data_IF_102732765335
#
_entry.id   IF_102732765335
#
_cell.length_a   1.000
_cell.length_b   1.000
_cell.length_c   1.000
_cell.angle_alpha   90.00
_cell.angle_beta   90.00
_cell.angle_gamma   90.00
#
_symmetry.space_group_name_H-M   'P 1'
#
loop_
_entity.id
_entity.type
_entity.pdbx_description
1 polymer ?
#
# COMPACT_ATOMS: atom_id res chain seq x y z
N UNK A 1 26.58 13.63 44.70
CA UNK A 1 25.14 13.56 43.73
C UNK A 1 25.16 15.07 43.55
N UNK A 2 24.92 15.45 42.35
CA UNK A 2 24.52 16.86 41.96
C UNK A 2 23.31 17.25 42.25
N UNK A 3 22.81 18.54 42.20
CA UNK A 3 21.09 18.96 42.36
C UNK A 3 20.82 20.31 41.40
N UNK A 4 19.89 19.34 40.37
CA UNK A 4 19.38 20.15 39.25
C UNK A 4 18.16 20.76 39.54
N UNK A 5 17.77 21.43 38.94
CA UNK A 5 16.15 21.40 37.93
C UNK A 5 15.65 20.67 37.58
N UNK A 6 14.40 20.13 37.72
CA UNK A 6 13.56 18.77 36.79
C UNK A 6 12.74 19.75 36.14
N UNK A 7 12.54 19.27 35.03
CA UNK A 7 10.77 19.24 34.73
C UNK A 7 10.33 17.69 33.87
N UNK A 8 9.22 17.40 34.88
CA UNK A 8 8.40 16.24 34.08
C UNK A 8 7.33 16.97 33.03
N UNK A 9 7.29 16.46 32.13
CA UNK A 9 6.09 16.75 30.86
C UNK A 9 5.32 15.81 31.70
N UNK A 10 4.02 15.71 31.01
CA UNK A 10 2.44 14.86 30.79
C UNK A 10 3.26 13.72 30.30
N UNK A 11 3.72 13.57 29.52
CA UNK A 11 4.05 12.34 28.75
C UNK A 11 5.17 11.53 29.77
N UNK A 12 5.91 11.89 30.81
CA UNK A 12 6.64 11.28 31.72
C UNK A 12 8.00 11.58 31.50
N UNK A 13 8.45 11.95 30.33
CA UNK A 13 9.86 12.57 30.13
C UNK A 13 10.37 13.63 30.69
N UNK A 14 11.60 13.08 31.04
CA UNK A 14 12.22 14.47 32.02
C UNK A 14 13.10 15.39 30.87
N UNK A 15 13.31 16.38 31.94
CA UNK A 15 14.53 17.32 31.05
C UNK A 15 14.95 18.15 32.22
N UNK A 16 16.30 17.78 32.67
CA UNK A 16 17.09 18.33 33.54
C UNK A 16 17.39 19.97 33.53
N UNK A 17 17.06 20.97 33.87
CA UNK A 17 16.90 22.21 34.18
C UNK A 17 18.98 22.43 34.55
N UNK A 18 18.75 23.71 35.32
CA UNK A 18 20.01 24.54 35.78
C UNK A 18 20.59 23.67 37.02
N UNK A 19 21.66 23.55 36.66
CA UNK A 19 22.49 23.09 38.20
C UNK A 19 22.45 23.85 39.42
N UNK A 20 21.80 23.82 40.61
CA UNK A 20 21.56 24.34 41.23
C UNK A 20 22.49 24.00 42.64
N UNK A 21 22.94 22.83 43.05
CA UNK A 21 24.06 22.61 43.84
C UNK A 21 25.62 21.72 43.19
N UNK A 22 26.43 22.05 42.98
CA UNK A 22 27.36 20.46 42.69
C UNK A 22 27.98 20.02 43.95
N UNK A 23 28.23 18.98 43.26
CA UNK A 23 29.11 18.05 44.65
C UNK A 23 30.11 18.07 44.76
N UNK A 24 31.48 17.38 45.80
CA UNK A 24 32.55 17.27 45.51
C UNK A 24 33.26 16.79 43.89
N UNK A 25 32.64 15.63 43.85
CA UNK A 25 33.49 15.16 42.58
C UNK A 25 33.33 16.11 41.54
N UNK A 26 32.24 16.71 41.32
CA UNK A 26 31.91 17.82 40.24
C UNK A 26 32.64 19.21 40.30
N UNK A 27 33.21 19.20 41.91
CA UNK A 27 34.07 20.51 41.98
C UNK A 27 34.89 20.14 41.50
N UNK A 28 35.85 19.05 41.83
CA UNK A 28 37.07 18.19 41.63
C UNK A 28 37.36 18.73 40.46
N UNK A 29 36.55 17.85 39.65
CA UNK A 29 37.16 17.61 38.28
C UNK A 29 37.17 18.96 37.31
N UNK A 30 36.02 20.09 38.64
CA UNK A 30 36.16 21.48 37.58
C UNK A 30 37.47 22.23 37.96
N UNK A 31 38.11 21.95 38.73
CA UNK A 31 39.51 22.50 39.65
C UNK A 31 40.50 21.45 38.77
N UNK A 32 40.41 20.40 38.43
CA UNK A 32 41.20 19.57 37.25
C UNK A 32 41.84 18.65 38.35
N UNK A 33 41.43 18.68 39.22
CA UNK A 33 42.14 17.17 40.64
C UNK A 33 41.25 16.32 40.08
N UNK A 34 40.69 15.58 38.97
CA UNK A 34 40.03 14.62 38.71
C UNK A 34 39.44 14.95 37.43
N UNK A 35 39.49 13.49 36.62
CA UNK A 35 39.78 13.39 35.17
C UNK A 35 38.22 13.13 34.56
N UNK A 36 37.18 13.01 35.64
CA UNK A 36 36.05 12.34 34.71
C UNK A 36 34.96 13.61 36.47
N UNK A 37 33.79 14.15 35.40
CA UNK A 37 32.24 14.56 36.46
C UNK A 37 31.32 13.72 36.95
N UNK A 38 30.79 14.11 37.70
CA UNK A 38 29.89 13.51 38.93
C UNK A 38 28.64 13.19 37.45
N UNK A 39 27.79 12.02 37.17
CA UNK A 39 26.96 11.70 36.28
C UNK A 39 25.73 11.43 36.88
N UNK A 40 25.71 12.07 38.45
CA UNK A 40 24.81 11.30 38.97
C UNK A 40 23.83 12.50 39.92
N UNK A 41 22.75 12.90 39.16
CA UNK A 41 21.82 14.09 38.94
C UNK A 41 20.68 13.52 40.43
N UNK A 42 20.51 14.59 41.01
CA UNK A 42 19.00 14.36 41.51
C UNK A 42 18.22 16.20 41.91
N UNK A 43 16.83 15.69 41.93
CA UNK A 43 16.62 16.87 41.46
C UNK A 43 16.15 17.47 42.39
N UNK A 44 16.11 18.95 42.43
CA UNK A 44 15.79 19.89 43.66
C UNK A 44 14.26 20.24 43.34
N UNK A 45 14.17 19.69 44.54
CA UNK A 45 12.25 19.67 44.71
C UNK A 45 11.87 21.36 44.25
N UNK A 46 12.55 22.54 44.99
CA UNK A 46 12.08 24.07 44.63
C UNK A 46 11.72 23.92 43.35
N UNK A 47 12.75 23.63 42.68
CA UNK A 47 12.93 24.26 41.18
C UNK A 47 12.50 23.07 40.38
N UNK A 48 12.05 21.88 40.78
CA UNK A 48 11.71 20.79 40.15
C UNK A 48 10.11 21.14 39.29
N UNK A 49 9.42 21.17 38.43
CA UNK A 49 8.25 21.10 38.07
C UNK A 49 7.57 20.15 37.17
N UNK A 50 6.01 19.78 37.09
CA UNK A 50 5.83 19.27 36.40
C UNK A 50 5.10 20.39 35.27
N UNK A 51 4.74 19.96 33.84
CA UNK A 51 4.29 20.59 32.86
C UNK A 51 2.91 19.81 32.49
N UNK A 52 1.86 20.33 32.30
CA UNK A 52 0.72 19.62 31.46
C UNK A 52 0.73 19.22 29.75
N UNK A 53 2.27 19.36 29.43
CA UNK A 53 2.41 19.18 27.71
C UNK A 53 3.34 18.50 28.24
N UNK A 54 3.11 17.60 26.40
CA UNK A 54 4.22 16.58 26.45
C UNK A 54 5.82 17.25 25.79
N UNK A 55 6.42 16.39 25.57
CA UNK A 55 7.38 16.95 25.15
C UNK A 55 7.67 17.12 23.75
N UNK A 56 8.84 18.07 23.54
CA UNK A 56 8.57 18.17 21.90
C UNK A 56 9.23 16.73 21.27
N UNK A 57 9.79 15.45 21.74
CA UNK A 57 9.96 14.31 21.30
C UNK A 57 8.72 13.97 20.70
N UNK A 58 7.97 13.91 21.96
CA UNK A 58 6.97 12.86 21.39
C UNK A 58 5.81 13.60 20.99
N UNK A 59 5.84 15.28 20.51
CA UNK A 59 4.81 15.92 19.85
C UNK A 59 5.24 16.13 18.53
N UNK A 60 6.82 15.41 18.10
CA UNK A 60 7.21 15.17 16.69
C UNK A 60 7.09 14.09 16.45
N UNK A 61 6.54 12.94 17.11
CA UNK A 61 6.51 11.83 16.77
C UNK A 61 4.86 11.10 16.44
N UNK A 62 4.11 12.43 17.13
CA UNK A 62 2.85 12.42 16.97
C UNK A 62 2.36 12.55 15.64
N UNK A 63 3.43 13.89 15.35
CA UNK A 63 2.87 14.58 14.08
C UNK A 63 3.48 13.36 12.68
N UNK A 64 4.38 12.96 13.08
CA UNK A 64 5.02 11.27 12.08
C UNK A 64 4.07 10.58 11.95
N UNK A 65 3.18 10.03 13.27
CA UNK A 65 2.07 8.88 13.29
C UNK A 65 1.15 9.52 12.29
N UNK A 66 0.63 10.79 12.53
CA UNK A 66 -0.56 11.19 11.87
C UNK A 66 -0.51 11.42 10.66
N UNK A 67 0.53 11.68 10.38
CA UNK A 67 0.85 11.77 8.59
C UNK A 67 0.82 10.08 8.15
N UNK A 68 1.89 9.40 8.64
CA UNK A 68 2.05 7.72 8.45
C UNK A 68 0.02 7.23 8.42
N UNK A 69 -0.75 7.65 9.03
CA UNK A 69 -2.10 7.21 9.17
C UNK A 69 -2.88 7.71 7.71
N UNK A 70 -2.51 9.17 7.92
CA UNK A 70 -3.03 9.56 7.07
C UNK A 70 -2.77 8.92 5.33
N UNK A 71 -1.55 8.64 4.90
CA UNK A 71 -1.18 8.52 3.94
C UNK A 71 -1.83 6.61 3.53
N UNK A 72 -1.79 6.07 4.90
CA UNK A 72 -2.38 4.87 5.01
C UNK A 72 -3.56 4.38 4.48
N UNK A 73 -4.66 5.09 5.05
CA UNK A 73 -5.43 5.94 4.76
C UNK A 73 -5.96 6.37 3.47
N UNK A 74 -5.05 7.08 2.64
CA UNK A 74 -5.03 7.89 0.85
C UNK A 74 -5.26 6.55 0.44
N UNK A 75 -4.09 4.93 0.56
CA UNK A 75 -3.64 4.08 -0.17
C UNK A 75 -5.28 3.15 0.10
N UNK A 76 -5.93 3.30 1.20
CA UNK A 76 -6.72 2.58 1.75
C UNK A 76 -7.88 2.74 0.69
N UNK A 77 -8.09 3.98 0.34
CA UNK A 77 -9.03 5.20 -0.29
C UNK A 77 -9.17 4.65 -1.82
N UNK A 78 -7.72 4.62 -2.52
CA UNK A 78 -6.94 4.11 -3.76
C UNK A 78 -7.58 2.92 -3.84
N UNK A 79 -7.56 1.92 -3.07
CA UNK A 79 -7.29 0.30 -3.39
C UNK A 79 -9.05 0.18 -3.66
N UNK A 80 -9.83 0.65 -2.41
CA UNK A 80 -11.12 0.45 -2.60
C UNK A 80 -11.62 1.16 -4.04
N UNK A 81 -11.64 2.31 -4.55
CA UNK A 81 -12.00 2.88 -5.63
C UNK A 81 -11.72 2.37 -6.97
N UNK A 82 -10.32 1.32 -7.07
CA UNK A 82 -9.71 0.71 -7.56
C UNK A 82 -10.57 -0.72 -7.79
N UNK A 83 -11.34 -1.35 -6.79
CA UNK A 83 -12.14 -2.72 -6.08
C UNK A 83 -13.14 -2.62 -6.89
N UNK A 84 -14.22 -1.25 -6.64
CA UNK A 84 -15.22 -0.93 -7.14
C UNK A 84 -15.17 -0.40 -8.59
N UNK A 85 -14.36 -0.03 -9.37
CA UNK A 85 -14.03 -0.07 -11.00
C UNK A 85 -14.05 -1.39 -11.20
N UNK A 86 -13.15 -2.34 -10.80
CA UNK A 86 -13.06 -3.76 -11.30
C UNK A 86 -14.64 -4.45 -11.60
N UNK A 87 -15.14 -4.36 -10.29
CA UNK A 87 -16.72 -4.53 -9.87
C UNK A 87 -17.24 -4.14 -10.97
N UNK A 88 -17.52 -2.80 -11.46
CA UNK A 88 -18.53 -2.41 -12.35
C UNK A 88 -17.66 -2.82 -13.72
N UNK A 89 -16.29 -3.18 -13.69
CA UNK A 89 -16.19 -3.29 -15.51
C UNK A 89 -16.88 -4.78 -15.31
N UNK A 90 -16.62 -5.43 -14.45
CA UNK A 90 -17.08 -7.45 -15.04
C UNK A 90 -18.34 -7.54 -14.85
N UNK A 91 -18.90 -6.38 -13.89
CA UNK A 91 -21.04 -6.55 -14.33
C UNK A 91 -21.34 -6.23 -15.76
N UNK A 92 -20.38 -5.03 -16.36
CA UNK A 92 -20.68 -4.37 -17.69
C UNK A 92 -20.00 -5.74 -18.67
N UNK A 93 -19.26 -6.37 -18.24
CA UNK A 93 -18.96 -7.34 -19.66
C UNK A 93 -19.94 -8.75 -19.15
N UNK A 94 -20.44 -9.12 -17.72
CA UNK A 94 -21.23 -10.09 -17.85
C UNK A 94 -22.44 -9.97 -18.66
N UNK A 95 -22.77 -8.63 -18.48
CA UNK A 95 -24.24 -8.14 -19.07
C UNK A 95 -24.12 -7.73 -20.63
N UNK A 96 -23.17 -7.90 -21.22
CA UNK A 96 -22.76 -7.91 -23.15
C UNK A 96 -22.70 -9.64 -23.27
N UNK A 97 -22.28 -10.02 -22.28
CA UNK A 97 -22.35 -11.91 -22.63
C UNK A 97 -23.65 -11.90 -22.47
N UNK A 98 -24.37 -11.70 -21.68
CA UNK A 98 -25.90 -12.47 -21.68
C UNK A 98 -26.90 -12.06 -22.31
N UNK A 99 -26.29 -10.31 -23.01
CA UNK A 99 -27.01 -9.68 -23.85
C UNK A 99 -27.11 -10.71 -25.54
N UNK A 100 -25.86 -11.11 -25.55
CA UNK A 100 -25.07 -11.18 -26.85
C UNK A 100 -25.89 -12.75 -27.02
N UNK A 101 -25.98 -13.87 -25.87
CA UNK A 101 -26.52 -14.99 -25.89
C UNK A 101 -28.04 -15.07 -26.08
N UNK A 102 -29.02 -13.79 -25.86
CA UNK A 102 -30.53 -13.31 -25.67
C UNK A 102 -30.49 -13.03 -27.20
N UNK A 103 -29.78 -12.46 -28.03
CA UNK A 103 -29.73 -12.56 -29.34
C UNK A 103 -29.83 -13.79 -30.14
N UNK A 104 -28.53 -13.95 -30.34
CA UNK A 104 -28.61 -15.85 -30.68
C UNK A 104 -29.70 -16.67 -30.66
N UNK A 105 -29.92 -16.62 -29.44
CA UNK A 105 -31.68 -17.53 -29.27
C UNK A 105 -32.69 -16.84 -30.09
N UNK A 106 -32.41 -15.30 -30.21
CA UNK A 106 -33.98 -14.83 -30.94
C UNK A 106 -33.76 -14.92 -32.46
N UNK A 107 -32.22 -14.90 -32.97
CA UNK A 107 -32.07 -15.74 -34.16
C UNK A 107 -32.30 -17.39 -34.57
N UNK A 108 -31.93 -17.58 -33.63
CA UNK A 108 -32.39 -19.28 -33.95
C UNK A 108 -34.23 -19.60 -34.02
N UNK A 109 -34.67 -18.74 -33.16
CA UNK A 109 -36.50 -18.77 -33.12
C UNK A 109 -36.99 -18.04 -34.10
N UNK A 110 -36.10 -17.08 -35.02
CA UNK A 110 -36.38 -16.72 -36.22
C UNK A 110 -36.54 -17.80 -37.24
N UNK A 111 -35.35 -18.77 -37.39
CA UNK A 111 -35.27 -19.56 -38.98
C UNK A 111 -36.07 -20.36 -38.44
N UNK A 112 -37.04 -20.86 -37.74
CA UNK A 112 -37.68 -22.14 -37.04
C UNK A 112 -39.32 -21.80 -37.63
N UNK A 113 -39.46 -20.57 -37.99
CA UNK A 113 -41.05 -19.92 -38.31
C UNK A 113 -41.19 -19.76 -39.89
N UNK A 114 -40.27 -19.73 -40.94
CA UNK A 114 -40.06 -19.83 -42.16
C UNK A 114 -39.46 -21.44 -42.82
N UNK A 115 -40.42 -22.03 -42.44
CA UNK A 115 -39.47 -23.78 -43.21
C UNK A 115 -41.22 -24.11 -43.50
N UNK A 116 -42.47 -22.97 -43.66
CA UNK A 116 -43.61 -23.39 -43.80
C UNK A 116 -44.05 -22.72 -45.14
N UNK A 117 -43.36 -22.67 -46.44
CA UNK A 117 -43.90 -22.84 -47.78
C UNK A 117 -42.35 -22.53 -48.86
N UNK A 118 -42.75 -23.82 -49.66
CA UNK A 118 -42.20 -24.27 -51.09
C UNK A 118 -42.06 -25.71 -51.18
N UNK A 119 -43.41 -25.75 -52.02
CA UNK A 119 -43.07 -26.97 -52.63
C UNK A 119 -42.64 -27.12 -54.06
N UNK A 120 -41.56 -27.47 -54.20
CA UNK A 120 -41.39 -27.97 -56.03
C UNK A 120 -40.32 -28.81 -55.96
N UNK A 121 -40.85 -30.15 -56.64
CA UNK A 121 -40.15 -30.44 -58.06
C UNK A 121 -38.77 -31.69 -58.09
N UNK A 122 -39.51 -32.79 -57.69
CA UNK A 122 -38.54 -34.22 -58.08
C UNK A 122 -37.30 -33.68 -59.15
N UNK A 123 -36.53 -34.25 -59.10
CA UNK A 123 -35.27 -34.33 -59.58
C UNK A 123 -33.91 -34.93 -59.94
N UNK A 124 -33.75 -36.25 -59.94
CA UNK A 124 -33.07 -37.13 -59.54
C UNK A 124 -31.19 -37.01 -60.44
N UNK A 125 -30.74 -37.23 -59.45
CA UNK A 125 -28.89 -37.18 -60.44
C UNK A 125 -28.09 -37.76 -58.98
N UNK A 126 -27.77 -39.50 -58.96
CA UNK A 126 -26.53 -40.03 -58.44
C UNK A 126 -25.26 -39.43 -58.73
N UNK A 127 -24.17 -39.13 -57.88
CA UNK A 127 -23.27 -40.04 -57.74
C UNK A 127 -22.17 -39.87 -56.26
N UNK A 128 -21.64 -40.69 -55.78
CA UNK A 128 -20.60 -40.81 -55.07
C UNK A 128 -19.92 -40.24 -54.25
N UNK A 129 -19.52 -40.65 -52.80
CA UNK A 129 -18.13 -41.12 -52.32
C UNK A 129 -17.07 -39.97 -52.43
N UNK A 130 -16.20 -39.77 -51.64
CA UNK A 130 -15.39 -40.44 -50.44
C UNK A 130 -14.93 -39.71 -49.62
N UNK A 131 -14.45 -40.42 -48.50
CA UNK A 131 -13.97 -39.80 -46.96
C UNK A 131 -12.56 -39.63 -47.13
N UNK A 132 -12.00 -39.22 -46.09
CA UNK A 132 -10.88 -38.83 -45.11
C UNK A 132 -10.67 -37.79 -44.35
N UNK A 133 -10.46 -36.99 -43.53
CA UNK A 133 -9.69 -37.74 -42.48
C UNK A 133 -8.29 -36.56 -42.12
N UNK A 134 -8.08 -36.36 -41.01
CA UNK A 134 -7.09 -34.97 -39.93
C UNK A 134 -5.88 -34.89 -40.25
N UNK A 135 -5.98 -33.23 -39.71
CA UNK A 135 -4.87 -32.93 -39.02
C UNK A 135 -3.40 -32.14 -39.86
N UNK A 136 -3.44 -31.45 -39.21
CA UNK A 136 -1.78 -30.91 -39.47
C UNK A 136 -1.92 -29.43 -38.44
N UNK A 137 -1.11 -29.00 -37.37
CA UNK A 137 -1.11 -28.00 -36.62
C UNK A 137 0.18 -27.23 -36.96
N UNK A 138 0.40 -25.81 -36.20
CA UNK A 138 2.14 -25.65 -35.94
C UNK A 138 2.36 -24.15 -36.87
N UNK A 139 2.06 -22.95 -36.62
CA UNK A 139 2.89 -21.98 -36.49
C UNK A 139 3.47 -21.48 -35.25
N UNK A 140 4.41 -21.47 -34.80
CA UNK A 140 5.64 -20.94 -33.54
C UNK A 140 6.27 -19.77 -34.08
N UNK A 141 6.50 -18.56 -33.38
CA UNK A 141 7.67 -17.77 -33.37
C UNK A 141 6.87 -16.32 -32.98
N UNK A 142 7.51 -15.65 -31.85
CA UNK A 142 9.16 -15.86 -31.54
C UNK A 142 8.98 -14.53 -30.26
N UNK A 143 9.83 -14.44 -29.41
CA UNK A 143 10.32 -13.64 -28.53
C UNK A 143 10.47 -12.44 -28.56
N UNK A 144 10.53 -11.68 -27.36
CA UNK A 144 11.84 -10.90 -26.90
C UNK A 144 11.63 -9.93 -25.48
N UNK A 145 12.75 -10.34 -24.79
CA UNK A 145 12.77 -9.58 -23.45
C UNK A 145 12.83 -7.69 -23.88
N UNK A 146 12.85 -7.28 -22.41
CA UNK A 146 13.02 -6.16 -22.00
C UNK A 146 13.19 -5.51 -20.90
N UNK A 147 14.14 -5.78 -20.22
CA UNK A 147 14.44 -5.67 -18.79
C UNK A 147 15.02 -4.08 -18.75
N UNK A 148 14.96 -3.68 -17.67
CA UNK A 148 15.68 -2.36 -17.47
C UNK A 148 15.74 -1.94 -16.19
N UNK A 149 16.51 -2.31 -15.03
CA UNK A 149 16.82 -1.43 -13.89
C UNK A 149 17.77 -0.07 -14.06
N UNK A 150 17.17 0.42 -12.70
CA UNK A 150 17.64 1.91 -12.85
C UNK A 150 17.90 2.22 -10.85
N UNK A 151 19.52 2.44 -10.97
CA UNK A 151 20.36 2.73 -9.96
C UNK A 151 19.89 3.47 -8.92
N UNK A 152 20.34 3.15 -7.86
CA UNK A 152 20.67 3.98 -6.57
C UNK A 152 21.89 4.89 -6.74
N UNK A 153 22.01 5.88 -6.12
CA UNK A 153 22.81 6.76 -5.62
C UNK A 153 22.34 7.48 -4.26
N UNK A 154 23.15 6.33 -3.21
CA UNK A 154 24.01 7.57 -2.52
C UNK A 154 24.70 8.36 -2.15
N UNK A 155 24.91 9.29 -1.70
CA UNK A 155 25.85 10.64 -2.07
C UNK A 155 25.60 11.33 -0.15
N UNK A 156 26.75 10.94 0.51
CA UNK A 156 27.20 11.63 1.81
C UNK A 156 28.41 12.31 1.67
N UNK A 157 29.18 13.17 1.54
CA UNK A 157 30.20 14.03 2.53
C UNK A 157 29.71 15.36 2.43
#
# INVERSE_FOLDING_TARGET
>A
MCVYGRVVFKCVHERWGICVKRCQTAKDFRDGKLDHDCVIKKPHVPTSRRIQTDCNKCITMDGKLDRAKKSIDDVKRKLKRIEERKIRERNTEEKKIDNRKKVERKDENRDSNEANSWSFGTGLGSITEESEAEEDESASDGSSQGSSQVFNTEGSI
#
